data_IF_157345837957
#
_entry.id   IF_157345837957
#
_cell.length_a   1.000
_cell.length_b   1.000
_cell.length_c   1.000
_cell.angle_alpha   90.00
_cell.angle_beta   90.00
_cell.angle_gamma   90.00
#
_symmetry.space_group_name_H-M   'P 1'
#
loop_
_entity.id
_entity.type
_entity.pdbx_description
1 polymer ?
#
# COMPACT_ATOMS: atom_id res chain seq x y z
N UNK A 1 14.07 -7.69 19.16
CA UNK A 1 12.59 -8.00 18.73
C UNK A 1 12.99 -8.66 17.35
N UNK A 2 11.96 -9.95 17.11
CA UNK A 2 11.83 -10.87 16.33
C UNK A 2 10.51 -9.87 15.48
N UNK A 3 10.61 -9.51 14.10
CA UNK A 3 9.59 -9.17 13.64
C UNK A 3 8.90 -9.66 12.80
N UNK A 4 7.35 -10.22 13.13
CA UNK A 4 6.65 -11.03 12.96
C UNK A 4 6.44 -11.28 10.90
N UNK A 5 7.77 -12.11 10.73
CA UNK A 5 7.21 -12.37 8.95
C UNK A 5 6.40 -12.77 8.85
N UNK A 6 5.15 -12.47 8.34
CA UNK A 6 4.26 -13.52 7.55
C UNK A 6 4.78 -13.81 6.52
N UNK A 7 4.54 -15.87 6.43
CA UNK A 7 4.95 -16.02 5.69
C UNK A 7 4.77 -16.26 4.51
N UNK A 8 3.35 -15.71 4.11
CA UNK A 8 2.60 -15.00 2.93
C UNK A 8 2.46 -13.95 2.78
N UNK A 9 2.75 -13.10 3.47
CA UNK A 9 2.69 -11.61 3.27
C UNK A 9 3.79 -11.09 2.71
N UNK A 10 3.77 -10.63 1.31
CA UNK A 10 5.11 -10.26 0.79
C UNK A 10 5.30 -9.13 1.45
N UNK A 11 7.10 -8.55 1.13
CA UNK A 11 7.81 -7.53 1.74
C UNK A 11 7.15 -6.39 1.19
N UNK A 12 6.53 -6.47 -0.02
CA UNK A 12 6.11 -5.20 -0.78
C UNK A 12 4.63 -5.51 -1.39
N UNK A 13 3.59 -4.66 -1.74
CA UNK A 13 2.55 -4.84 -2.10
C UNK A 13 2.31 -3.19 -3.29
N UNK A 14 2.65 -3.48 -4.25
CA UNK A 14 2.40 -2.84 -5.46
C UNK A 14 1.24 -2.44 -5.96
N UNK A 15 0.63 -0.78 -5.84
CA UNK A 15 -1.33 -0.77 -6.34
C UNK A 15 -0.42 0.22 -7.35
N UNK A 16 -0.87 0.07 -8.22
CA UNK A 16 -1.46 1.05 -9.44
C UNK A 16 -2.21 2.07 -9.40
N UNK A 17 -2.71 2.77 -9.17
CA UNK A 17 -3.75 4.60 -8.69
C UNK A 17 -4.04 5.00 -10.00
N UNK A 18 -5.18 5.29 -10.61
CA UNK A 18 -5.46 6.00 -11.80
C UNK A 18 -6.72 6.40 -11.33
N UNK A 19 -7.02 7.84 -12.08
CA UNK A 19 -8.62 8.22 -12.01
C UNK A 19 -9.16 7.84 -13.43
N UNK A 20 -10.54 7.72 -13.59
CA UNK A 20 -10.73 7.59 -14.94
C UNK A 20 -10.85 8.27 -15.08
N UNK A 21 -10.64 8.55 -16.80
CA UNK A 21 -10.80 9.75 -17.90
C UNK A 21 -11.92 10.63 -18.17
N UNK A 22 -12.86 10.18 -17.49
CA UNK A 22 -14.29 11.02 -17.17
C UNK A 22 -14.36 11.62 -16.22
N UNK A 23 -13.29 11.43 -15.30
CA UNK A 23 -13.61 11.79 -14.24
C UNK A 23 -14.20 11.48 -12.77
N UNK A 24 -15.10 10.31 -13.07
CA UNK A 24 -15.96 9.73 -12.37
C UNK A 24 -15.81 8.91 -11.26
N UNK A 25 -14.48 8.81 -11.08
CA UNK A 25 -13.81 7.86 -9.64
C UNK A 25 -12.41 7.65 -10.12
N UNK A 26 -12.13 6.70 -9.36
CA UNK A 26 -10.43 5.78 -8.94
C UNK A 26 -10.85 4.93 -9.16
N UNK A 27 -9.73 3.83 -10.10
CA UNK A 27 -9.08 2.35 -9.85
C UNK A 27 -7.98 2.41 -9.26
N UNK A 28 -7.86 1.32 -8.70
CA UNK A 28 -6.63 0.91 -8.72
C UNK A 28 -6.20 -0.88 -8.97
N UNK A 29 -5.00 -1.21 -9.43
CA UNK A 29 -4.68 -2.47 -9.62
C UNK A 29 -3.68 -3.00 -9.08
N UNK A 30 -3.55 -4.23 -8.45
CA UNK A 30 -2.45 -4.65 -7.90
C UNK A 30 -1.76 -5.65 -8.58
N UNK A 31 -0.78 -5.28 -10.14
CA UNK A 31 -0.36 -5.81 -10.81
C UNK A 31 0.06 -7.41 -11.14
N UNK A 32 1.10 -7.20 -9.58
CA UNK A 32 1.46 -8.89 -9.59
C UNK A 32 0.31 -9.69 -9.33
N UNK A 33 -0.83 -9.23 -9.12
CA UNK A 33 -1.95 -10.50 -8.07
C UNK A 33 -3.34 -10.42 -9.57
N UNK A 34 -3.24 -9.63 -10.63
CA UNK A 34 -4.53 -9.17 -11.55
C UNK A 34 -5.75 -9.14 -10.72
N UNK A 35 -5.65 -8.60 -9.37
CA UNK A 35 -6.79 -8.27 -8.90
C UNK A 35 -6.95 -6.49 -8.73
N UNK A 36 -8.13 -5.92 -8.95
CA UNK A 36 -8.50 -4.76 -8.82
C UNK A 36 -9.46 -4.16 -8.14
N UNK A 37 -9.53 -2.76 -7.95
CA UNK A 37 -10.80 -2.82 -7.16
C UNK A 37 -11.20 -0.71 -7.90
N UNK A 38 -12.43 -0.20 -7.47
CA UNK A 38 -12.40 0.71 -8.14
C UNK A 38 -14.02 1.71 -7.10
N UNK A 39 -13.60 2.83 -7.07
CA UNK A 39 -14.61 3.45 -6.24
C UNK A 39 -14.57 5.24 -6.76
N UNK A 40 -15.17 5.89 -5.94
CA UNK A 40 -16.04 7.19 -6.71
C UNK A 40 -15.11 8.68 -6.22
N UNK A 41 -14.72 7.75 -4.88
CA UNK A 41 -13.68 8.42 -3.98
C UNK A 41 -12.11 8.22 -3.64
N UNK A 42 -11.08 8.52 -3.29
CA UNK A 42 -9.38 8.19 -3.14
C UNK A 42 -10.11 8.31 -2.03
N UNK A 43 -10.77 8.47 -1.50
CA UNK A 43 -10.91 7.92 0.72
C UNK A 43 -11.31 6.37 0.20
N UNK A 44 -12.98 6.17 -0.30
CA UNK A 44 -13.29 4.52 -0.35
C UNK A 44 -12.35 4.03 -1.28
N UNK A 45 -11.33 4.38 -1.99
CA UNK A 45 -10.41 3.60 -2.84
C UNK A 45 -9.52 2.99 -2.31
N UNK A 46 -9.04 3.79 -0.95
CA UNK A 46 -7.50 3.44 0.23
C UNK A 46 -8.22 2.49 0.48
N UNK A 47 -9.45 2.70 1.51
CA UNK A 47 -10.43 1.73 2.31
C UNK A 47 -10.46 -0.06 1.51
N UNK A 48 -10.81 0.51 0.17
CA UNK A 48 -11.24 -0.57 -0.53
C UNK A 48 -9.83 -1.92 -0.82
N UNK A 49 -8.66 -0.87 -1.33
CA UNK A 49 -7.61 -1.36 -1.34
C UNK A 49 -6.98 -2.16 -0.03
N UNK A 50 -7.16 -1.55 0.79
CA UNK A 50 -7.03 -2.30 2.31
C UNK A 50 -7.64 -3.80 2.63
N UNK A 51 -9.09 -3.46 2.01
CA UNK A 51 -9.89 -4.75 2.44
C UNK A 51 -9.41 -5.81 0.79
N UNK A 52 -9.07 -5.39 0.34
CA UNK A 52 -8.87 -6.58 -0.97
C UNK A 52 -7.41 -7.53 -0.83
N UNK A 53 -6.45 -6.59 0.00
CA UNK A 53 -5.10 -7.07 0.68
C UNK A 53 -5.20 -7.72 1.81
N UNK A 54 -6.58 -7.65 2.62
CA UNK A 54 -6.56 -7.95 3.58
C UNK A 54 -7.34 -9.72 3.13
N UNK A 55 -8.11 -9.72 2.36
CA UNK A 55 -9.01 -10.82 1.74
C UNK A 55 -7.86 -11.55 1.28
N UNK A 56 -6.78 -10.95 0.13
CA UNK A 56 -6.21 -11.50 -0.82
C UNK A 56 -4.87 -12.77 0.20
N UNK A 57 -4.47 -12.17 1.18
CA UNK A 57 -3.30 -12.49 1.94
C UNK A 57 -3.97 -13.22 3.61
N UNK A 58 -5.08 -13.29 3.21
CA UNK A 58 -5.93 -13.89 4.76
C UNK A 58 -5.55 -13.06 6.29
N UNK A 59 -4.99 -11.94 6.34
CA UNK A 59 -4.52 -11.29 7.17
C UNK A 59 -5.54 -11.15 8.88
N UNK A 60 -4.87 -11.84 9.56
CA UNK A 60 -5.46 -11.74 10.52
C UNK A 60 -6.03 -10.32 11.07
N UNK A 61 -7.14 -9.94 11.46
CA UNK A 61 -7.53 -8.64 12.40
C UNK A 61 -6.93 -8.26 12.95
N UNK A 62 -5.83 -8.80 13.67
CA UNK A 62 -5.26 -7.62 14.98
C UNK A 62 -4.02 -7.11 14.27
N UNK A 63 -3.33 -7.36 13.06
CA UNK A 63 -2.92 -6.93 12.36
C UNK A 63 -3.40 -5.85 11.12
N UNK A 64 -4.39 -6.06 10.77
CA UNK A 64 -5.36 -4.77 9.88
C UNK A 64 -5.22 -3.19 10.50
N UNK A 65 -4.44 -2.21 9.50
CA UNK A 65 -4.50 -1.65 10.01
C UNK A 65 -2.70 -1.09 9.94
N UNK A 66 -2.11 -2.01 10.40
CA UNK A 66 -0.57 -1.89 10.16
C UNK A 66 0.02 -2.69 8.66
N UNK A 67 -0.41 -2.89 7.65
CA UNK A 67 -0.60 -2.85 6.66
C UNK A 67 -0.25 -1.83 5.84
N UNK A 68 0.86 -1.56 5.07
CA UNK A 68 1.59 -0.39 3.92
C UNK A 68 1.54 -1.12 2.49
N UNK A 69 1.36 -0.32 1.56
CA UNK A 69 1.60 -0.60 0.17
C UNK A 69 1.96 0.51 -0.57
N UNK A 70 2.78 0.22 -1.42
CA UNK A 70 3.53 1.33 -2.51
C UNK A 70 2.47 1.99 -3.50
N UNK A 71 2.37 2.84 -3.31
CA UNK A 71 1.44 3.85 -4.47
C UNK A 71 1.66 3.77 -5.66
N UNK A 72 2.13 3.44 -7.00
CA UNK A 72 3.48 3.48 -8.21
C UNK A 72 2.14 4.63 -8.63
N UNK A 73 2.22 5.51 -8.05
CA UNK A 73 1.15 7.15 -9.05
C UNK A 73 2.14 7.11 -10.45
N UNK A 74 1.91 7.56 -11.65
CA UNK A 74 2.27 7.93 -12.47
C UNK A 74 2.52 9.46 -12.89
N UNK A 75 1.73 10.11 -12.09
CA UNK A 75 1.62 11.52 -11.60
C UNK A 75 2.66 12.45 -11.45
N UNK A 76 2.90 13.54 -12.22
CA UNK A 76 4.26 13.62 -11.86
C UNK A 76 4.36 14.91 -10.54
N UNK A 77 3.50 14.84 -10.06
CA UNK A 77 3.08 15.95 -8.83
C UNK A 77 3.91 14.94 -7.30
N UNK A 78 3.80 13.42 -7.21
CA UNK A 78 3.85 13.05 -5.97
C UNK A 78 5.22 12.53 -5.74
N UNK A 79 6.22 12.93 -6.85
CA UNK A 79 7.37 12.26 -7.04
C UNK A 79 8.61 13.10 -5.83
N UNK A 80 7.91 14.60 -5.90
CA UNK A 80 8.53 15.79 -5.09
C UNK A 80 8.36 15.10 -2.97
N UNK A 81 7.46 14.14 -3.53
CA UNK A 81 7.03 14.03 -1.72
C UNK A 81 7.64 12.42 -1.28
N UNK A 82 8.01 11.63 -2.60
CA UNK A 82 9.07 10.25 -2.38
C UNK A 82 10.00 10.29 -2.14
N UNK A 83 10.11 11.20 -1.27
CA UNK A 83 11.79 10.65 -0.36
C UNK A 83 11.31 10.22 1.41
N UNK A 84 9.86 9.40 1.64
CA UNK A 84 9.87 9.10 2.77
C UNK A 84 10.43 7.29 2.75
N UNK A 85 10.82 6.93 2.46
CA UNK A 85 11.24 5.51 2.34
C UNK A 85 10.44 5.06 3.54
N UNK A 86 9.64 4.13 3.88
CA UNK A 86 9.23 3.57 5.04
C UNK A 86 9.16 1.88 5.11
N UNK A 87 10.18 1.60 6.27
CA UNK A 87 10.46 0.17 6.35
C UNK A 87 8.91 -0.57 6.99
N UNK A 88 9.07 -1.74 7.06
CA UNK A 88 7.76 -2.46 7.31
C UNK A 88 9.04 -3.00 8.56
N UNK A 89 9.25 -2.17 9.41
CA UNK A 89 9.53 -2.56 10.56
C UNK A 89 8.64 -1.80 12.18
N UNK A 90 8.46 -2.60 13.14
CA UNK A 90 7.76 -1.82 14.22
C UNK A 90 9.29 -1.47 14.85
N UNK A 91 9.03 -0.42 15.14
CA UNK A 91 9.90 0.71 15.73
C UNK A 91 11.13 0.67 16.12
N UNK A 92 12.29 1.32 15.15
CA UNK A 92 13.58 1.16 15.39
C UNK A 92 14.52 2.48 15.15
N UNK A 93 13.75 3.47 14.90
CA UNK A 93 14.45 4.93 14.00
C UNK A 93 15.33 4.97 15.27
N UNK A 94 16.51 4.40 15.37
CA UNK A 94 17.28 4.36 16.26
C UNK A 94 18.96 4.38 15.59
N UNK A 95 19.75 5.08 15.60
CA UNK A 95 21.35 5.12 15.74
C UNK A 95 22.15 4.61 14.66
N UNK A 96 22.00 4.50 13.55
CA UNK A 96 22.81 4.91 11.98
C UNK A 96 22.26 5.47 10.52
N UNK A 97 22.14 6.60 11.04
CA UNK A 97 22.49 7.14 9.67
C UNK A 97 23.56 8.78 9.79
N UNK A 98 24.28 8.29 11.21
CA UNK A 98 25.62 9.64 11.39
C UNK A 98 26.64 8.65 11.51
N UNK A 99 27.64 8.05 10.87
CA UNK A 99 28.86 8.16 10.65
C UNK A 99 29.63 7.71 9.38
#
# INVERSE_FOLDING_TARGET
MKIAQFPYLPKTIKVNIMRHKDGSGYFAKLSEYDVFTEADTELELEEMINDLIYDLFEVPKEYQGKIRYLKENKDKEFENIKRLLIYSTPDSIGKYLFS
#
